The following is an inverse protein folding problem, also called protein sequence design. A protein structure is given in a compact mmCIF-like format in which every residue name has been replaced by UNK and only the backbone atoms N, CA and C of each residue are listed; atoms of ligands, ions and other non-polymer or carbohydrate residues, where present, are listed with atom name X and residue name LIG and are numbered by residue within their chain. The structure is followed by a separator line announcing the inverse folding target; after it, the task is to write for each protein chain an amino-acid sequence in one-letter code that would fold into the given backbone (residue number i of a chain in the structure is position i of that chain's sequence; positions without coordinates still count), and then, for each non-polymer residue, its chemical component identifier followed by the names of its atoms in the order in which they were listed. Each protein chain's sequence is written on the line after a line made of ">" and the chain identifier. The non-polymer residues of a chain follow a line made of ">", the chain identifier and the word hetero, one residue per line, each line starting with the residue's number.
data_IF_143659435671
#
_entry.id   IF_143659435671
#
_cell.length_a   1.000
_cell.length_b   1.000
_cell.length_c   1.000
_cell.angle_alpha   90.00
_cell.angle_beta   90.00
_cell.angle_gamma   90.00
#
_symmetry.space_group_name_H-M   'P 1'
#
loop_
_entity.id
_entity.type
_entity.pdbx_description
1 polymer ?
#
# COMPACT_ATOMS: atom_id res chain seq x y z
N UNK A 1 18.33 -27.78 -39.03
CA UNK A 1 18.67 -26.32 -39.04
C UNK A 1 17.65 -25.49 -38.06
N UNK A 2 17.99 -25.28 -36.58
CA UNK A 2 16.73 -25.07 -35.60
C UNK A 2 17.31 -23.82 -35.02
N UNK A 3 16.49 -22.75 -35.51
CA UNK A 3 16.41 -21.32 -35.42
C UNK A 3 16.38 -20.84 -33.86
N UNK A 4 17.26 -20.26 -33.88
CA UNK A 4 17.10 -19.55 -32.05
C UNK A 4 16.42 -18.07 -32.41
N UNK A 5 15.46 -17.88 -31.26
CA UNK A 5 14.42 -17.04 -30.95
C UNK A 5 14.82 -16.30 -29.73
N UNK A 6 15.86 -16.38 -28.87
CA UNK A 6 15.70 -16.27 -27.54
C UNK A 6 16.46 -15.09 -27.57
N UNK A 7 17.77 -14.43 -28.48
CA UNK A 7 17.96 -13.36 -28.03
C UNK A 7 17.70 -11.75 -28.33
N UNK A 8 16.57 -11.87 -29.03
CA UNK A 8 15.67 -10.77 -29.96
C UNK A 8 14.55 -9.79 -28.90
N UNK A 9 14.10 -11.15 -28.09
CA UNK A 9 12.94 -11.07 -27.39
C UNK A 9 13.55 -10.62 -25.81
N UNK A 10 14.65 -11.33 -25.37
CA UNK A 10 15.36 -10.92 -24.45
C UNK A 10 15.29 -9.07 -24.16
N UNK A 11 16.29 -8.51 -25.93
CA UNK A 11 16.89 -7.38 -25.36
C UNK A 11 15.37 -6.46 -25.49
N UNK A 12 14.37 -6.71 -26.44
CA UNK A 12 13.17 -5.62 -25.99
C UNK A 12 11.95 -5.75 -24.71
N UNK A 13 12.38 -6.78 -24.25
CA UNK A 13 11.63 -7.31 -22.81
C UNK A 13 12.49 -6.17 -21.54
N UNK A 14 13.96 -6.18 -22.09
CA UNK A 14 14.83 -5.39 -21.37
C UNK A 14 14.73 -3.60 -21.13
N UNK A 15 14.60 -3.23 -23.03
CA UNK A 15 14.51 -2.05 -23.41
C UNK A 15 13.27 -1.96 -22.53
N UNK A 16 11.87 -2.63 -22.61
CA UNK A 16 10.75 -2.16 -22.01
C UNK A 16 10.59 -1.75 -20.98
N UNK A 17 11.08 -2.57 -20.11
CA UNK A 17 11.86 -2.36 -18.30
C UNK A 17 12.25 -1.19 -18.47
N UNK A 18 13.39 -1.08 -18.74
CA UNK A 18 14.09 0.03 -18.61
C UNK A 18 12.99 1.29 -19.23
N UNK A 19 12.75 0.97 -20.10
CA UNK A 19 11.47 2.41 -20.49
C UNK A 19 10.57 2.80 -19.80
N UNK A 20 10.04 1.56 -18.80
CA UNK A 20 9.31 1.60 -18.04
C UNK A 20 9.33 2.32 -16.40
N UNK A 21 10.73 1.65 -16.13
CA UNK A 21 11.73 2.53 -14.90
C UNK A 21 12.03 4.07 -15.17
N UNK A 22 12.37 4.42 -16.21
CA UNK A 22 12.40 6.32 -16.79
C UNK A 22 11.07 6.48 -16.40
N UNK A 23 9.86 6.37 -16.81
CA UNK A 23 8.99 7.19 -16.67
C UNK A 23 8.55 7.38 -15.24
N UNK A 24 8.66 5.63 -15.10
CA UNK A 24 8.63 6.21 -12.90
C UNK A 24 8.77 7.07 -12.24
N UNK A 25 10.44 7.19 -12.52
CA UNK A 25 11.44 7.93 -11.73
C UNK A 25 11.05 9.40 -12.17
N UNK A 26 11.08 9.71 -13.35
CA UNK A 26 10.25 10.38 -13.88
C UNK A 26 8.66 11.05 -12.94
N UNK A 27 7.89 10.64 -12.82
CA UNK A 27 6.38 10.59 -12.52
C UNK A 27 7.01 10.58 -10.66
N UNK A 28 7.51 9.88 -10.36
CA UNK A 28 8.23 10.41 -9.04
C UNK A 28 9.16 12.07 -8.62
N UNK A 29 9.79 12.17 -9.36
CA UNK A 29 10.48 13.31 -9.38
C UNK A 29 9.06 14.66 -9.80
N UNK A 30 8.77 14.73 -10.65
CA UNK A 30 7.30 15.38 -10.55
C UNK A 30 6.36 15.66 -9.59
N UNK A 31 6.02 14.75 -8.63
CA UNK A 31 5.51 14.36 -7.65
C UNK A 31 5.49 14.73 -6.10
N UNK A 32 7.07 14.72 -6.25
CA UNK A 32 7.77 15.64 -5.38
C UNK A 32 7.72 16.97 -5.11
N UNK A 33 8.04 17.35 -6.79
CA UNK A 33 7.59 18.76 -7.16
C UNK A 33 6.83 19.66 -6.98
N UNK A 34 5.66 18.70 -7.23
CA UNK A 34 4.07 19.64 -7.79
C UNK A 34 2.87 18.72 -7.38
N UNK A 35 3.25 18.13 -6.78
CA UNK A 35 1.81 16.91 -5.85
C UNK A 35 2.21 15.92 -6.78
N UNK A 36 1.17 14.87 -6.35
CA UNK A 36 1.03 13.53 -7.04
C UNK A 36 -0.83 14.28 -8.10
N UNK A 37 -1.72 14.96 -7.48
CA UNK A 37 -2.83 15.40 -8.26
C UNK A 37 -2.80 15.84 -9.12
N UNK A 38 -1.72 16.87 -9.61
CA UNK A 38 -1.41 17.60 -10.96
C UNK A 38 -0.97 16.73 -12.26
N UNK A 39 -0.43 15.74 -11.70
CA UNK A 39 0.62 14.79 -12.74
C UNK A 39 -0.93 14.31 -13.99
N UNK A 40 0.02 14.64 -15.24
CA UNK A 40 -0.72 13.91 -16.51
C UNK A 40 0.37 13.05 -17.21
N UNK A 41 0.28 12.42 -18.06
CA UNK A 41 0.92 11.37 -19.00
C UNK A 41 1.54 12.50 -19.47
N UNK A 42 0.98 13.76 -20.36
CA UNK A 42 2.01 14.12 -21.54
C UNK A 42 3.41 14.68 -20.37
N UNK A 43 3.08 15.51 -19.50
CA UNK A 43 4.26 15.89 -18.73
C UNK A 43 5.38 15.02 -18.26
N UNK A 44 4.68 13.64 -17.65
CA UNK A 44 5.68 12.12 -17.39
C UNK A 44 6.46 12.15 -18.36
N UNK A 45 5.62 11.79 -19.69
CA UNK A 45 6.35 11.49 -20.75
C UNK A 45 7.65 12.27 -21.52
N UNK A 46 6.91 13.99 -21.36
CA UNK A 46 8.17 14.59 -21.73
C UNK A 46 9.30 14.60 -20.48
N UNK A 47 8.90 14.73 -19.14
CA UNK A 47 10.17 14.76 -18.35
C UNK A 47 10.95 13.34 -18.25
N UNK A 48 10.18 12.01 -18.91
CA UNK A 48 10.97 10.67 -18.93
C UNK A 48 11.99 10.74 -20.54
N UNK A 49 11.68 11.66 -21.14
CA UNK A 49 12.08 11.71 -22.58
C UNK A 49 11.53 10.40 -23.57
N UNK A 50 10.34 10.54 -23.45
CA UNK A 50 9.63 9.58 -24.30
C UNK A 50 8.00 10.16 -24.53
N UNK A 51 7.68 9.34 -25.89
CA UNK A 51 6.25 9.82 -26.23
C UNK A 51 5.30 9.88 -24.97
N UNK A 52 4.05 10.24 -25.43
CA UNK A 52 3.29 10.50 -24.64
C UNK A 52 2.30 8.99 -24.63
N UNK A 53 2.15 8.51 -26.40
CA UNK A 53 2.31 7.05 -26.58
C UNK A 53 2.86 6.01 -26.09
N UNK A 54 4.17 6.45 -25.96
CA UNK A 54 5.00 4.96 -25.33
C UNK A 54 4.74 5.39 -23.73
N UNK A 55 4.06 6.21 -23.08
CA UNK A 55 3.48 6.42 -21.47
C UNK A 55 2.40 5.20 -21.69
N UNK A 56 0.93 5.79 -22.28
CA UNK A 56 0.18 5.02 -22.95
C UNK A 56 0.61 3.27 -22.74
N UNK A 57 1.45 3.20 -23.71
CA UNK A 57 1.35 1.76 -24.11
C UNK A 57 1.96 1.23 -22.75
N UNK A 58 2.51 1.46 -21.17
CA UNK A 58 2.89 1.00 -19.99
C UNK A 58 2.47 0.99 -19.08
N UNK A 59 1.25 2.21 -19.55
CA UNK A 59 0.56 2.18 -17.74
C UNK A 59 -0.92 2.49 -18.27
N UNK A 60 -0.97 2.44 -19.52
CA UNK A 60 -2.96 2.17 -19.97
C UNK A 60 -3.49 4.09 -19.69
N UNK A 61 -3.63 4.06 -18.52
CA UNK A 61 -4.45 5.85 -18.18
C UNK A 61 -3.43 5.84 -16.71
N UNK A 62 -3.47 7.28 -16.61
CA UNK A 62 -2.92 8.09 -15.39
C UNK A 62 -3.24 6.98 -14.41
N UNK A 63 -4.55 6.27 -13.98
CA UNK A 63 -4.57 5.60 -12.77
C UNK A 63 -3.70 3.83 -12.51
N UNK A 64 -3.56 3.67 -14.36
CA UNK A 64 -2.63 2.53 -14.10
C UNK A 64 -0.93 3.06 -13.53
N UNK A 65 -0.85 4.41 -14.43
CA UNK A 65 0.61 5.16 -13.88
C UNK A 65 0.72 4.99 -11.97
N UNK A 66 -0.32 5.93 -11.21
CA UNK A 66 -0.55 6.00 -10.03
C UNK A 66 -0.24 4.20 -9.44
N UNK A 67 -0.96 3.80 -10.10
CA UNK A 67 -0.66 2.15 -9.48
C UNK A 67 0.04 1.37 -9.17
N UNK A 68 1.27 2.20 -10.10
CA UNK A 68 3.03 1.41 -10.40
C UNK A 68 3.37 2.19 -9.79
N UNK A 69 3.80 3.71 -9.48
CA UNK A 69 4.24 4.55 -8.63
C UNK A 69 3.90 3.73 -7.03
N UNK A 70 2.75 3.75 -6.78
CA UNK A 70 2.34 3.03 -5.68
C UNK A 70 3.36 1.44 -5.17
N UNK A 71 3.09 0.84 -6.73
CA UNK A 71 3.29 -1.02 -6.60
C UNK A 71 5.15 -0.54 -6.11
N UNK A 72 5.78 0.68 -6.83
CA UNK A 72 7.62 0.69 -7.25
C UNK A 72 7.77 0.68 -5.13
N UNK A 73 6.92 1.93 -4.82
CA UNK A 73 6.91 2.23 -3.37
C UNK A 73 6.83 0.91 -2.43
N UNK A 74 5.83 0.08 -2.52
CA UNK A 74 5.89 -1.12 -1.87
C UNK A 74 7.03 -2.12 -1.53
N UNK A 75 7.93 -1.94 -3.08
CA UNK A 75 9.21 -2.82 -3.36
C UNK A 75 10.00 -1.94 -3.04
N UNK A 76 10.28 -1.05 -2.97
CA UNK A 76 11.66 -0.01 -2.88
C UNK A 76 11.48 -0.30 -1.23
N UNK A 77 10.40 0.28 -0.48
CA UNK A 77 10.34 0.15 1.07
C UNK A 77 10.49 -1.60 1.43
N UNK A 78 10.71 -2.17 0.92
CA UNK A 78 10.78 -3.46 1.62
C UNK A 78 9.50 -4.04 2.01
N UNK A 79 8.20 -3.00 1.81
CA UNK A 79 6.72 -3.50 2.59
C UNK A 79 6.21 -4.73 2.60
N UNK A 80 6.15 -4.89 0.98
CA UNK A 80 6.12 -6.77 0.56
C UNK A 80 6.58 -7.73 1.76
N UNK A 81 7.89 -7.66 1.72
CA UNK A 81 8.79 -8.57 2.06
C UNK A 81 8.41 -8.05 3.76
N UNK A 82 8.13 -7.18 4.13
CA UNK A 82 7.65 -7.27 5.76
C UNK A 82 6.62 -7.52 6.23
N UNK A 83 5.56 -7.43 5.26
CA UNK A 83 4.15 -8.12 6.04
C UNK A 83 4.14 -9.76 5.65
N UNK A 84 4.55 -10.17 4.14
CA UNK A 84 5.04 -11.78 4.41
C UNK A 84 5.77 -12.28 5.83
N UNK A 85 6.58 -11.69 5.84
CA UNK A 85 7.67 -12.32 6.70
C UNK A 85 6.62 -12.29 8.38
N UNK A 86 5.40 -11.86 8.28
CA UNK A 86 4.44 -11.77 9.49
C UNK A 86 3.76 -12.78 9.90
N UNK A 87 3.81 -13.26 8.76
CA UNK A 87 3.09 -14.43 8.35
C UNK A 87 3.36 -15.65 9.48
N UNK A 88 4.28 -16.08 9.61
CA UNK A 88 5.51 -17.02 10.31
C UNK A 88 5.16 -16.58 12.27
N UNK A 89 4.66 -15.48 12.06
CA UNK A 89 4.55 -14.99 14.01
C UNK A 89 3.71 -15.92 14.70
N UNK A 90 3.53 -15.78 16.08
CA UNK A 90 1.99 -16.14 16.59
C UNK A 90 1.30 -14.74 16.22
N UNK A 91 -0.47 -14.99 16.58
CA UNK A 91 -0.91 -14.56 16.03
C UNK A 91 -1.39 -13.00 16.66
N UNK A 92 -1.10 -13.18 17.66
CA UNK A 92 -0.63 -11.98 18.50
C UNK A 92 0.14 -10.33 17.74
N UNK A 93 1.69 -11.30 17.81
CA UNK A 93 2.48 -10.97 17.30
C UNK A 93 2.37 -10.32 16.01
N UNK A 94 2.05 -11.18 14.51
CA UNK A 94 1.63 -11.09 13.61
C UNK A 94 0.61 -9.66 13.70
N UNK A 95 -0.78 -9.70 14.33
CA UNK A 95 -1.12 -8.88 14.49
C UNK A 95 -0.57 -7.35 14.64
N UNK A 96 0.12 -7.18 15.02
CA UNK A 96 0.75 -5.80 15.98
C UNK A 96 1.75 -5.99 14.81
N UNK A 97 2.17 -6.65 14.45
CA UNK A 97 3.76 -6.23 13.65
C UNK A 97 3.22 -5.60 12.31
N UNK A 98 2.24 -6.73 11.83
CA UNK A 98 1.13 -6.25 10.24
C UNK A 98 1.15 -4.85 10.07
N UNK A 99 0.52 -4.26 11.38
CA UNK A 99 -0.53 -3.09 11.57
C UNK A 99 1.00 -1.93 11.86
N UNK A 100 1.97 -2.15 12.41
CA UNK A 100 3.32 -1.82 12.70
C UNK A 100 4.01 -1.39 11.15
N UNK A 101 3.84 -2.71 10.17
CA UNK A 101 4.52 -2.35 9.25
C UNK A 101 4.09 -1.51 8.61
N UNK A 102 2.51 -1.92 8.04
CA UNK A 102 1.31 -0.78 7.61
C UNK A 102 1.88 0.36 7.92
N UNK A 103 1.60 0.91 8.54
CA UNK A 103 1.39 2.34 9.49
C UNK A 103 2.72 2.91 9.07
N UNK A 104 3.95 2.37 9.15
CA UNK A 104 5.33 2.98 8.72
C UNK A 104 5.60 3.28 7.34
N UNK A 105 4.90 2.17 6.30
CA UNK A 105 4.49 2.58 5.46
C UNK A 105 3.62 3.79 4.75
N UNK A 106 2.43 3.59 5.26
CA UNK A 106 1.87 4.75 5.08
C UNK A 106 2.21 6.17 4.41
N UNK A 107 3.52 6.99 4.94
CA UNK A 107 4.07 8.52 4.91
C UNK A 107 4.57 8.00 3.15
N UNK A 108 5.40 6.83 3.23
CA UNK A 108 6.04 6.93 1.33
C UNK A 108 4.36 6.76 0.37
N UNK A 109 3.73 6.09 0.50
CA UNK A 109 2.05 5.80 -0.48
C UNK A 109 1.13 7.22 -0.25
N UNK A 110 0.78 8.02 0.74
CA UNK A 110 0.24 8.61 0.87
C UNK A 110 -0.24 9.08 -0.14
N UNK A 111 0.99 10.36 -0.49
CA UNK A 111 0.28 11.12 -1.52
C UNK A 111 0.16 10.22 -3.10
N UNK A 112 0.01 9.21 -3.20
CA UNK A 112 -0.43 8.46 -4.37
C UNK A 112 -1.35 8.15 -3.82
N UNK A 113 -1.73 7.72 -2.64
CA UNK A 113 -3.26 6.94 -2.00
C UNK A 113 -4.06 8.27 -1.88
N UNK A 114 -3.62 9.34 -1.53
CA UNK A 114 -4.75 10.78 -1.63
C UNK A 114 -4.99 10.78 -2.96
N UNK A 115 -4.11 11.15 -4.40
CA UNK A 115 -4.33 11.07 -5.52
C UNK A 115 -5.55 10.26 -5.71
N UNK A 116 -5.61 9.16 -5.68
CA UNK A 116 -6.50 7.86 -6.20
C UNK A 116 -7.60 7.75 -5.48
N UNK A 117 -7.52 8.63 -4.03
CA UNK A 117 -8.73 8.54 -2.94
C UNK A 117 -9.73 9.79 -3.93
N UNK A 118 -9.22 10.73 -4.13
CA UNK A 118 -9.80 11.93 -4.62
C UNK A 118 -10.41 11.05 -5.86
N UNK A 119 -10.05 10.59 -7.07
CA UNK A 119 -10.83 9.68 -7.92
C UNK A 119 -12.05 9.18 -7.51
N UNK A 120 -12.43 8.88 -6.00
CA UNK A 120 -13.66 8.33 -5.72
C UNK A 120 -14.82 9.65 -5.35
N UNK A 121 -14.24 10.20 -5.36
CA UNK A 121 -15.22 11.57 -5.10
C UNK A 121 -15.81 12.33 -6.72
N UNK A 122 -15.03 12.19 -7.67
CA UNK A 122 -14.98 12.52 -8.97
C UNK A 122 -16.06 11.27 -9.87
N UNK A 123 -15.65 10.22 -9.49
CA UNK A 123 -15.89 8.93 -10.41
C UNK A 123 -14.67 8.57 -11.73
N UNK A 124 -13.31 9.03 -11.24
CA UNK A 124 -12.43 8.69 -12.45
C UNK A 124 -11.92 7.24 -11.99
N UNK A 125 -11.48 7.07 -13.34
CA UNK A 125 -10.65 5.67 -13.22
C UNK A 125 -9.51 4.99 -12.31
N UNK A 126 -9.01 6.27 -11.34
CA UNK A 126 -8.42 5.29 -10.10
C UNK A 126 -9.31 5.56 -9.26
N UNK A 127 -10.62 5.48 -8.89
CA UNK A 127 -11.28 5.19 -7.85
C UNK A 127 -11.38 3.53 -7.54
N UNK A 128 -11.69 2.82 -8.51
CA UNK A 128 -11.81 1.43 -9.04
C UNK A 128 -10.31 0.83 -8.35
N UNK A 129 -9.25 1.51 -8.47
CA UNK A 129 -7.30 0.94 -8.39
C UNK A 129 -7.32 1.65 -6.78
N UNK A 130 -8.09 2.58 -6.27
CA UNK A 130 -7.98 2.75 -5.14
C UNK A 130 -8.93 1.93 -3.93
N UNK A 131 -10.15 2.06 -4.28
CA UNK A 131 -10.81 0.48 -4.08
C UNK A 131 -10.19 -0.88 -3.83
N UNK A 132 -9.77 -1.49 -4.90
CA UNK A 132 -9.11 -2.75 -5.13
C UNK A 132 -7.66 -2.56 -4.21
N UNK A 133 -6.99 -2.05 -4.00
CA UNK A 133 -5.90 -1.96 -3.19
C UNK A 133 -6.89 -1.65 -1.22
N UNK A 134 -7.32 -0.71 -1.21
CA UNK A 134 -8.05 -0.84 -0.02
C UNK A 134 -8.86 -2.43 0.76
N UNK A 135 -9.36 -2.71 -0.67
CA UNK A 135 -9.70 -3.97 0.12
C UNK A 135 -8.87 -4.83 -0.07
N UNK A 136 -7.54 -5.37 -0.60
CA UNK A 136 -6.33 -6.00 -0.58
C UNK A 136 -5.92 -6.15 1.11
N UNK A 137 -5.82 -4.50 1.45
CA UNK A 137 -5.65 -4.15 3.11
C UNK A 137 -6.72 -4.80 4.14
N UNK A 138 -7.41 -4.80 3.14
CA UNK A 138 -8.97 -5.46 4.23
C UNK A 138 -8.72 -7.04 4.18
N UNK A 139 -8.11 -7.86 3.17
CA UNK A 139 -8.46 -8.95 3.53
C UNK A 139 -6.94 -9.06 4.25
N UNK A 140 -6.15 -8.64 3.86
CA UNK A 140 -4.92 -8.91 5.13
C UNK A 140 -5.14 -8.63 6.38
N UNK A 141 -5.67 -7.53 6.90
CA UNK A 141 -6.34 -7.66 8.15
C UNK A 141 -7.40 -8.71 8.75
N UNK A 142 -8.20 -9.27 8.29
CA UNK A 142 -9.38 -10.23 7.92
C UNK A 142 -8.75 -11.47 8.34
N UNK A 143 -7.00 -11.16 7.22
CA UNK A 143 -6.64 -12.88 7.86
C UNK A 143 -6.33 -13.02 8.93
N UNK A 144 -5.27 -11.63 9.51
CA UNK A 144 -4.60 -11.40 10.92
C UNK A 144 -5.36 -11.83 12.10
N UNK A 145 -6.77 -11.18 12.11
CA UNK A 145 -7.80 -11.44 12.73
C UNK A 145 -8.20 -12.25 12.85
N UNK A 146 -8.52 -13.35 12.08
CA UNK A 146 -9.06 -14.35 11.51
C UNK A 146 -7.86 -15.90 12.74
N UNK A 147 -6.72 -15.61 12.60
CA UNK A 147 -5.65 -16.18 13.41
C UNK A 147 -5.87 -16.08 14.66
N UNK A 148 -6.02 -14.45 14.95
CA UNK A 148 -6.87 -14.39 16.46
C UNK A 148 -7.38 -14.96 17.09
N UNK A 149 -8.56 -15.01 16.19
CA UNK A 149 -9.86 -15.57 16.56
C UNK A 149 -9.47 -17.44 16.95
N UNK A 150 -8.72 -17.96 15.74
CA UNK A 150 -8.42 -18.88 15.83
C UNK A 150 -7.79 -20.00 16.90
N UNK A 151 -6.94 -18.75 17.77
CA UNK A 151 -6.10 -19.01 18.69
C UNK A 151 -6.65 -18.64 19.51
N UNK A 152 -7.84 -18.26 20.04
CA UNK A 152 -8.64 -17.75 21.07
C UNK A 152 -7.92 -16.82 22.16
N UNK A 153 -7.67 -15.29 20.91
CA UNK A 153 -6.35 -14.28 21.51
C UNK A 153 -7.97 -13.14 21.00
N UNK A 154 -8.62 -13.10 20.36
CA UNK A 154 -10.10 -12.57 19.81
C UNK A 154 -10.85 -12.29 21.27
N UNK A 155 -10.85 -11.20 21.81
CA UNK A 155 -12.18 -10.58 22.41
C UNK A 155 -13.35 -11.86 22.44
N UNK A 156 -14.00 -11.85 23.23
CA UNK A 156 -15.35 -12.58 22.81
C UNK A 156 -16.23 -11.87 22.50
N UNK A 157 -16.43 -10.71 22.66
CA UNK A 157 -17.21 -9.38 22.58
C UNK A 157 -17.25 -8.86 20.70
N UNK A 158 -16.07 -9.53 20.65
CA UNK A 158 -15.93 -9.22 18.59
C UNK A 158 -16.24 -10.84 18.14
N UNK A 159 -17.07 -10.46 17.04
CA UNK A 159 -16.78 -11.56 15.97
C UNK A 159 -16.50 -10.59 14.94
N UNK A 160 -15.26 -12.02 14.36
CA UNK A 160 -13.96 -11.71 13.23
C UNK A 160 -14.33 -10.68 12.34
N UNK A 161 -15.62 -10.55 11.66
CA UNK A 161 -15.56 -9.52 10.40
C UNK A 161 -15.79 -8.13 11.09
N UNK A 162 -16.16 -7.84 12.21
CA UNK A 162 -16.77 -6.33 12.92
C UNK A 162 -15.00 -6.09 13.34
N UNK A 163 -14.32 -6.79 13.65
CA UNK A 163 -13.32 -6.64 14.24
C UNK A 163 -12.29 -6.00 12.99
N UNK A 164 -12.57 -6.71 11.54
CA UNK A 164 -11.71 -6.53 10.48
C UNK A 164 -12.05 -5.25 10.11
N UNK A 165 -13.47 -4.86 9.98
CA UNK A 165 -13.91 -3.34 9.92
C UNK A 165 -13.45 -2.73 10.31
N UNK A 166 -13.38 -2.89 12.02
CA UNK A 166 -13.10 -1.87 12.95
C UNK A 166 -10.93 -1.55 12.63
N UNK A 167 -10.17 -2.78 12.49
CA UNK A 167 -9.17 -2.33 12.09
C UNK A 167 -8.86 -1.97 10.72
N UNK A 168 -9.31 -2.38 9.85
CA UNK A 168 -9.53 -1.53 8.44
C UNK A 168 -9.63 -0.01 8.73
N UNK A 169 -11.00 0.10 9.34
CA UNK A 169 -11.20 1.67 9.65
C UNK A 169 -10.35 2.66 9.92
N UNK A 170 -9.53 2.05 11.26
CA UNK A 170 -8.33 2.78 12.27
C UNK A 170 -6.99 2.81 11.39
N UNK A 171 -7.13 2.00 9.94
CA UNK A 171 -5.73 1.99 9.79
C UNK A 171 -6.04 2.58 8.05
N UNK A 172 -6.98 3.27 7.97
CA UNK A 172 -6.92 3.88 6.81
C UNK A 172 -5.86 5.32 6.22
N UNK A 173 -5.49 5.80 4.91
CA UNK A 173 -4.41 6.50 4.70
C UNK A 173 -5.25 7.57 5.99
N UNK A 174 -6.53 7.84 5.48
CA UNK A 174 -7.02 9.26 6.13
C UNK A 174 -6.73 9.55 7.33
N UNK A 175 -6.56 8.55 7.84
CA UNK A 175 -6.55 8.70 9.74
C UNK A 175 -4.60 9.19 10.16
N UNK A 176 -4.10 8.47 9.57
CA UNK A 176 -2.12 8.87 9.43
C UNK A 176 -2.23 10.65 8.57
N UNK A 177 -3.40 11.15 7.76
CA UNK A 177 -3.28 12.07 7.12
C UNK A 177 -3.54 13.30 7.84
N UNK A 178 -4.72 12.94 8.59
CA UNK A 178 -5.65 13.88 9.81
C UNK A 178 -4.07 14.38 10.94
N UNK A 179 -4.11 13.00 11.29
CA UNK A 179 -3.37 13.12 12.36
C UNK A 179 -1.87 13.82 12.57
N UNK A 180 -1.26 12.91 11.29
CA UNK A 180 0.42 13.48 10.86
C UNK A 180 0.48 14.93 10.22
N UNK A 181 -0.38 15.10 9.10
CA UNK A 181 -0.54 16.39 7.96
C UNK A 181 -0.79 17.31 8.70
N UNK A 182 -2.59 17.63 9.27
CA UNK A 182 -3.08 18.16 9.90
C UNK A 182 -3.03 18.38 11.25
N UNK A 183 -2.44 17.98 12.03
CA UNK A 183 -2.45 18.06 13.85
C UNK A 183 -0.70 17.92 14.20
N UNK A 184 -0.05 17.47 13.10
CA UNK A 184 1.67 17.36 13.13
C UNK A 184 1.97 16.14 14.52
N UNK A 185 1.56 15.53 14.61
CA UNK A 185 1.83 14.05 15.18
C UNK A 185 3.05 13.63 14.48
N UNK A 186 3.78 13.29 14.91
CA UNK A 186 5.22 11.84 15.06
C UNK A 186 4.24 11.12 14.39
N UNK A 187 5.41 10.38 13.13
CA UNK A 187 4.97 9.25 12.67
C UNK A 187 4.91 8.06 13.91
N UNK A 188 5.71 8.00 14.84
CA UNK A 188 5.86 6.69 15.80
C UNK A 188 4.76 7.03 16.76
N UNK A 189 4.34 8.47 17.00
CA UNK A 189 3.40 8.39 17.73
C UNK A 189 2.14 7.65 17.27
N UNK A 190 1.67 8.28 16.28
CA UNK A 190 0.34 7.35 15.54
C UNK A 190 0.51 6.56 15.18
N UNK A 191 1.71 5.44 14.77
CA UNK A 191 1.50 4.17 14.99
C UNK A 191 1.43 3.16 16.47
N UNK A 192 2.32 3.84 17.47
CA UNK A 192 1.67 3.67 18.69
C UNK A 192 0.63 3.28 19.29
N UNK A 193 -0.49 4.86 18.66
CA UNK A 193 -1.16 4.95 19.48
C UNK A 193 -2.12 4.05 19.16
N UNK A 194 -2.42 4.05 17.23
CA UNK A 194 -3.39 3.17 16.69
C UNK A 194 -2.90 1.53 17.05
N UNK A 195 -2.14 0.80 17.13
CA UNK A 195 -1.49 -0.38 17.04
C UNK A 195 -1.96 -0.60 18.64
N UNK A 196 -1.42 0.09 19.73
CA UNK A 196 -1.91 -0.14 21.35
C UNK A 196 -3.12 -0.25 21.37
N UNK A 197 -3.75 1.01 20.69
CA UNK A 197 -5.67 1.22 21.45
C UNK A 197 -6.09 -0.42 20.81
N UNK A 198 -5.83 -0.43 19.18
CA UNK A 198 -6.88 -1.46 18.82
C UNK A 198 -6.30 -3.12 19.33
N UNK A 199 -5.12 -2.73 19.78
CA UNK A 199 -4.30 -4.15 20.47
C UNK A 199 -5.41 -4.51 21.57
N UNK A 200 -5.35 -3.46 22.81
CA UNK A 200 -6.16 -3.60 23.93
C UNK A 200 -8.02 -3.35 24.21
N UNK A 201 -7.96 -3.30 22.49
CA UNK A 201 -9.84 -3.15 22.53
C UNK A 201 -9.77 -4.79 21.75
N UNK A 202 -8.98 -5.14 21.26
CA UNK A 202 -9.48 -6.45 20.33
C UNK A 202 -9.15 -7.99 21.11
N UNK A 203 -7.89 -7.41 21.74
CA UNK A 203 -7.00 -8.75 22.05
C UNK A 203 -7.59 -8.96 23.55
N UNK A 204 -7.60 -10.66 23.93
CA UNK A 204 -7.80 -10.91 25.03
C UNK A 204 -6.69 -10.98 26.14
N UNK A 205 -6.95 -10.55 27.30
CA UNK A 205 -5.66 -10.58 28.03
C UNK A 205 -4.62 -11.41 28.08
N UNK A 206 -3.45 -11.89 27.91
CA UNK A 206 -2.74 -12.57 28.12
C UNK A 206 -2.99 -13.77 29.72
N UNK A 207 -2.66 -15.46 28.92
CA UNK A 207 -3.42 -16.06 30.50
C UNK A 207 -2.42 -15.73 31.40
N UNK A 208 -2.20 -16.03 32.50
CA UNK A 208 -2.04 -15.94 33.82
C UNK A 208 -0.50 -16.57 33.50
N UNK A 209 0.55 -16.06 33.50
CA UNK A 209 1.99 -17.02 33.88
C UNK A 209 1.84 -17.68 34.61
N UNK A 210 1.75 -19.39 34.56
CA UNK A 210 2.20 -20.70 35.50
C UNK A 210 3.76 -20.04 36.03
N UNK A 211 3.61 -19.90 37.12
CA UNK A 211 4.79 -19.93 37.84
C UNK A 211 5.32 -21.56 38.31
#
# INVERSE_FOLDING_TARGET
>A
MCKVPREVDACKVLAVAATRDRILDAAWTLAGERGVAGLTLAEVGRAAGVSRQAVYLNFDNRAGLLLAMARRADEASGFVARIAATRELPARERFASMLHAWLAHLPTILPVARALEAATITGDEGAAVYQERMEQWRRAVGSAVRALASAGELRPDWNPEEATDWVWAHTHPSVDHHLRLERGWAQERVAARVVDGLCRELLSPPPPRTS
#
